data_IF_214156964702
#
_entry.id   IF_214156964702
#
_cell.length_a   1.000
_cell.length_b   1.000
_cell.length_c   1.000
_cell.angle_alpha   90.00
_cell.angle_beta   90.00
_cell.angle_gamma   90.00
#
_symmetry.space_group_name_H-M   'P 1'
#
loop_
_entity.id
_entity.type
_entity.pdbx_description
1 polymer ?
#
# COMPACT_ATOMS: atom_id res chain seq x y z
N UNK A 1 2.23 9.13 -32.56
CA UNK A 1 3.07 8.38 -31.34
C UNK A 1 1.55 8.48 -30.12
N UNK A 2 0.65 8.02 -30.99
CA UNK A 2 -0.77 7.74 -29.84
C UNK A 2 -0.34 7.22 -27.93
N UNK A 3 0.60 5.90 -28.12
CA UNK A 3 0.83 5.13 -27.09
C UNK A 3 2.19 5.82 -26.29
N UNK A 4 2.52 6.84 -26.47
CA UNK A 4 4.03 7.72 -26.10
C UNK A 4 3.52 7.93 -24.72
N UNK A 5 4.43 7.61 -23.51
CA UNK A 5 3.94 8.74 -22.05
C UNK A 5 5.27 8.83 -21.91
N UNK A 6 5.45 9.80 -20.72
CA UNK A 6 5.97 10.86 -20.85
C UNK A 6 7.02 9.87 -19.53
N UNK A 7 8.40 10.28 -19.86
CA UNK A 7 9.57 9.39 -19.73
C UNK A 7 9.81 7.93 -20.51
N UNK A 8 8.75 7.38 -21.31
CA UNK A 8 9.60 6.59 -22.52
C UNK A 8 10.48 7.16 -23.93
N UNK A 9 11.26 6.20 -23.65
CA UNK A 9 12.59 6.53 -24.45
C UNK A 9 11.85 6.45 -25.82
N UNK A 10 12.32 7.58 -27.23
CA UNK A 10 11.82 7.60 -28.01
C UNK A 10 13.17 7.09 -29.79
N UNK A 11 13.55 6.14 -30.08
CA UNK A 11 14.65 6.20 -31.25
C UNK A 11 14.23 5.80 -32.71
N UNK A 12 14.82 6.25 -33.60
CA UNK A 12 14.63 5.64 -34.72
C UNK A 12 15.61 4.26 -34.87
N UNK A 13 16.49 3.85 -34.23
CA UNK A 13 17.77 2.97 -33.99
C UNK A 13 16.83 1.85 -33.37
N UNK A 14 17.00 0.58 -33.93
CA UNK A 14 16.12 -1.08 -33.50
C UNK A 14 17.39 -1.37 -32.36
N UNK A 15 17.00 -1.95 -31.36
CA UNK A 15 17.51 -1.95 -30.34
C UNK A 15 18.15 -0.94 -29.72
N UNK A 16 18.36 -0.33 -29.29
CA UNK A 16 18.73 0.78 -28.04
C UNK A 16 17.96 0.42 -26.77
N UNK A 17 19.08 0.57 -26.09
CA UNK A 17 18.21 0.59 -24.58
C UNK A 17 17.84 1.77 -24.02
N UNK A 18 16.59 1.62 -23.43
CA UNK A 18 15.60 2.26 -22.72
C UNK A 18 16.96 3.40 -21.65
N UNK A 19 16.41 4.40 -21.87
CA UNK A 19 16.67 5.75 -21.01
C UNK A 19 15.98 5.17 -19.68
N UNK A 20 16.69 5.36 -18.55
CA UNK A 20 16.14 5.29 -17.37
C UNK A 20 14.95 6.11 -17.05
N UNK A 21 13.92 5.49 -16.52
CA UNK A 21 12.55 6.38 -16.55
C UNK A 21 12.98 7.30 -14.78
N UNK A 22 12.50 8.28 -15.24
CA UNK A 22 11.86 9.04 -13.92
C UNK A 22 10.71 9.03 -13.50
N UNK A 23 11.23 7.89 -12.52
CA UNK A 23 10.05 7.62 -11.36
C UNK A 23 9.97 8.78 -10.23
N UNK A 24 8.83 9.06 -9.90
CA UNK A 24 8.22 9.94 -9.12
C UNK A 24 7.89 8.87 -7.81
N UNK A 25 9.20 8.74 -7.07
CA UNK A 25 9.22 7.90 -5.86
C UNK A 25 7.81 8.47 -4.41
N UNK A 26 7.51 9.98 -4.38
CA UNK A 26 6.64 10.28 -3.61
C UNK A 26 5.63 10.52 -3.87
N UNK A 27 4.65 9.02 -2.90
CA UNK A 27 3.21 9.15 -2.91
C UNK A 27 2.55 10.70 -2.84
N UNK A 28 1.27 10.55 -3.82
CA UNK A 28 0.36 11.90 -3.44
C UNK A 28 0.23 12.38 -2.28
N UNK A 29 -0.12 13.13 -1.80
CA UNK A 29 -0.67 13.85 -0.63
C UNK A 29 -1.63 14.98 -0.90
N UNK A 30 -2.07 15.38 -1.41
CA UNK A 30 -3.61 15.88 -1.91
C UNK A 30 -4.39 15.14 -2.90
N UNK A 31 -5.69 15.24 -2.48
CA UNK A 31 -6.38 14.82 -3.63
C UNK A 31 -7.84 15.58 -3.75
N UNK A 32 -8.25 15.98 -5.30
CA UNK A 32 -9.30 16.65 -5.38
C UNK A 32 -10.26 15.41 -6.50
N UNK A 33 -11.73 15.39 -5.83
CA UNK A 33 -12.65 15.05 -6.64
C UNK A 33 -12.98 15.64 -7.73
N UNK A 34 -13.08 15.45 -9.00
CA UNK A 34 -13.62 16.32 -10.10
C UNK A 34 -14.26 15.56 -11.04
N UNK A 35 -16.02 16.52 -11.03
CA UNK A 35 -16.82 16.14 -11.93
C UNK A 35 -16.80 16.77 -13.18
N UNK A 36 -17.72 16.59 -14.14
CA UNK A 36 -17.94 17.52 -15.25
C UNK A 36 -19.03 17.96 -14.36
N UNK A 37 -19.30 19.63 -15.07
CA UNK A 37 -20.65 20.05 -14.78
C UNK A 37 -21.80 19.79 -15.82
N UNK A 38 -21.63 19.21 -17.00
CA UNK A 38 -22.68 18.90 -17.72
C UNK A 38 -22.24 17.25 -18.34
N UNK A 39 -23.16 16.66 -17.77
CA UNK A 39 -23.14 15.17 -17.80
C UNK A 39 -22.54 14.83 -19.72
N UNK A 40 -22.98 15.48 -20.99
CA UNK A 40 -22.50 15.62 -21.79
C UNK A 40 -20.78 15.88 -22.14
N UNK A 41 -20.43 16.37 -21.40
CA UNK A 41 -18.89 16.45 -21.06
C UNK A 41 -18.12 15.44 -20.65
N UNK A 42 -18.90 14.31 -19.95
CA UNK A 42 -18.01 13.35 -19.09
C UNK A 42 -17.19 12.37 -20.17
N UNK A 43 -17.98 12.22 -21.37
CA UNK A 43 -16.84 11.15 -21.77
C UNK A 43 -15.09 12.22 -22.68
N UNK A 44 -15.80 13.38 -22.63
CA UNK A 44 -14.58 14.33 -23.12
C UNK A 44 -13.73 14.77 -22.18
N UNK A 45 -13.96 14.80 -20.95
CA UNK A 45 -13.50 14.84 -19.38
C UNK A 45 -12.61 13.40 -19.58
N UNK A 46 -13.16 12.54 -19.25
CA UNK A 46 -12.64 11.07 -19.17
C UNK A 46 -11.23 10.64 -20.46
N UNK A 47 -11.28 11.62 -21.63
CA UNK A 47 -10.27 11.80 -22.55
C UNK A 47 -9.26 12.57 -22.22
N UNK A 48 -9.58 13.37 -21.38
CA UNK A 48 -9.12 14.64 -21.25
C UNK A 48 -7.78 14.59 -20.15
N UNK A 49 -8.35 13.48 -19.39
CA UNK A 49 -8.07 13.26 -18.52
C UNK A 49 -7.09 11.97 -18.27
N UNK A 50 -7.21 10.61 -19.04
CA UNK A 50 -6.02 9.66 -19.58
C UNK A 50 -5.17 10.72 -20.40
N UNK A 51 -5.57 11.58 -21.13
CA UNK A 51 -4.00 12.14 -21.53
C UNK A 51 -3.04 13.10 -21.12
N UNK A 52 -4.13 13.74 -19.99
CA UNK A 52 -3.42 14.26 -18.88
C UNK A 52 -2.11 13.32 -17.94
N UNK A 53 -2.60 11.59 -17.47
CA UNK A 53 -2.11 10.93 -16.90
C UNK A 53 -1.04 10.33 -17.40
N UNK A 54 -0.95 10.11 -19.06
CA UNK A 54 0.06 9.78 -19.88
C UNK A 54 0.94 11.18 -19.63
N UNK A 55 0.82 12.34 -19.95
CA UNK A 55 1.99 13.59 -20.13
C UNK A 55 2.52 14.05 -19.24
N UNK A 56 1.91 13.53 -17.28
CA UNK A 56 2.30 14.12 -15.97
C UNK A 56 2.49 12.90 -15.62
N UNK A 57 3.03 12.06 -15.01
CA UNK A 57 3.37 10.92 -14.35
C UNK A 57 3.66 11.24 -12.60
N UNK A 58 3.54 12.55 -12.47
CA UNK A 58 3.62 12.77 -10.97
C UNK A 58 2.47 13.47 -10.39
N UNK A 59 1.30 13.24 -11.33
CA UNK A 59 -0.28 13.03 -10.88
C UNK A 59 -0.67 11.77 -11.14
N UNK A 60 -2.03 11.04 -10.11
CA UNK A 60 -2.26 9.90 -9.95
C UNK A 60 -3.75 10.41 -10.24
N UNK A 61 -4.22 10.00 -11.43
CA UNK A 61 -6.19 9.82 -11.82
C UNK A 61 -6.72 8.71 -11.89
N UNK A 62 -7.38 8.63 -11.57
CA UNK A 62 -8.14 7.34 -10.94
C UNK A 62 -9.79 7.56 -11.47
N UNK A 63 -10.02 7.08 -12.68
CA UNK A 63 -11.36 7.39 -13.35
C UNK A 63 -12.43 6.41 -12.88
N UNK A 64 -13.25 6.99 -12.67
CA UNK A 64 -14.76 6.13 -12.22
C UNK A 64 -15.86 6.28 -12.72
N UNK A 65 -15.67 5.67 -13.79
CA UNK A 65 -16.88 5.56 -14.73
C UNK A 65 -18.35 5.44 -14.47
N UNK A 66 -18.40 4.58 -13.39
CA UNK A 66 -20.21 4.22 -12.73
C UNK A 66 -20.81 5.72 -12.29
N UNK A 67 -19.87 6.36 -11.16
CA UNK A 67 -20.31 7.54 -10.45
C UNK A 67 -20.64 9.00 -11.50
N UNK A 68 -19.14 8.87 -12.45
CA UNK A 68 -18.72 10.01 -12.79
C UNK A 68 -17.50 10.97 -12.20
N UNK A 69 -17.14 10.79 -11.03
CA UNK A 69 -16.48 11.20 -9.84
C UNK A 69 -15.31 11.02 -10.18
N UNK A 70 -14.50 11.78 -10.56
CA UNK A 70 -13.02 10.77 -10.57
C UNK A 70 -11.88 11.92 -9.85
N UNK A 71 -10.64 10.94 -9.26
CA UNK A 71 -10.20 11.44 -8.05
C UNK A 71 -9.09 11.81 -9.16
N UNK A 72 -8.37 13.29 -8.57
CA UNK A 72 -6.99 13.53 -9.20
C UNK A 72 -6.12 14.02 -7.75
N UNK A 73 -4.68 12.96 -7.95
CA UNK A 73 -4.15 12.98 -7.20
C UNK A 73 -2.87 13.89 -7.01
N UNK A 74 -2.17 14.63 -6.33
CA UNK A 74 -1.21 14.91 -6.66
C UNK A 74 0.01 15.07 -5.35
N UNK A 75 1.28 15.79 -5.52
CA UNK A 75 2.40 15.88 -4.48
C UNK A 75 2.20 17.31 -3.63
N UNK A 76 0.76 17.94 -4.58
CA UNK A 76 0.39 19.15 -3.54
C UNK A 76 -0.74 19.47 -4.17
N UNK A 77 -1.13 21.57 -3.54
CA UNK A 77 -2.20 22.15 -4.35
C UNK A 77 -2.05 22.81 -5.63
N UNK A 78 -0.72 23.15 -5.82
CA UNK A 78 -0.52 23.72 -7.03
C UNK A 78 -0.26 23.19 -8.05
N UNK A 79 0.17 21.56 -8.08
CA UNK A 79 -0.27 20.69 -10.27
C UNK A 79 -1.65 20.68 -10.15
N UNK A 80 -2.34 20.27 -8.98
CA UNK A 80 -3.98 20.37 -9.42
C UNK A 80 -4.92 21.49 -9.82
N UNK A 81 -4.08 22.51 -9.05
CA UNK A 81 -4.32 23.92 -9.41
C UNK A 81 -4.26 24.01 -11.37
N UNK A 82 -3.21 23.41 -11.81
CA UNK A 82 -2.77 24.12 -12.92
C UNK A 82 -3.54 22.96 -13.78
N UNK A 83 -3.70 21.87 -13.32
CA UNK A 83 -4.07 20.51 -14.00
C UNK A 83 -6.08 21.06 -14.22
N UNK A 84 -6.61 21.93 -13.30
CA UNK A 84 -7.76 22.20 -13.37
C UNK A 84 -7.61 23.11 -13.85
N UNK A 85 -6.76 24.13 -13.81
CA UNK A 85 -6.95 25.19 -15.36
C UNK A 85 -6.51 24.70 -16.79
N UNK A 86 -5.99 23.72 -17.18
CA UNK A 86 -5.63 23.50 -18.25
C UNK A 86 -7.10 22.26 -18.65
N UNK A 87 -7.75 21.71 -18.43
CA UNK A 87 -8.98 21.02 -18.30
C UNK A 87 -9.91 22.34 -18.84
N UNK A 88 -10.20 22.87 -17.52
CA UNK A 88 -10.98 24.64 -18.39
C UNK A 88 -10.70 25.66 -19.53
N UNK A 89 -9.56 25.69 -19.48
CA UNK A 89 -9.22 26.96 -20.33
C UNK A 89 -8.19 26.28 -21.67
N UNK A 90 -7.66 25.07 -21.63
CA UNK A 90 -7.17 24.53 -23.01
C UNK A 90 -7.75 23.79 -23.34
N UNK A 91 -8.63 22.93 -22.69
CA UNK A 91 -9.57 21.64 -23.05
C UNK A 91 -10.58 21.96 -23.23
N UNK A 92 -11.21 23.38 -22.96
CA UNK A 92 -12.92 23.56 -22.45
C UNK A 92 -13.64 22.54 -22.28
N UNK A 93 -13.42 21.79 -21.11
CA UNK A 93 -14.69 21.19 -20.03
C UNK A 93 -14.63 21.35 -19.10
N UNK A 94 -16.01 22.26 -18.62
CA UNK A 94 -16.44 22.72 -17.32
C UNK A 94 -16.36 21.75 -16.25
N UNK A 95 -15.57 22.19 -15.39
CA UNK A 95 -15.70 21.01 -14.61
C UNK A 95 -15.98 21.68 -12.92
N UNK A 96 -16.26 20.72 -11.84
CA UNK A 96 -17.06 20.73 -10.70
C UNK A 96 -15.71 20.27 -9.84
N UNK A 97 -14.75 21.08 -9.00
CA UNK A 97 -13.79 20.39 -7.72
C UNK A 97 -14.06 20.07 -6.62
N UNK A 98 -13.84 19.07 -5.93
CA UNK A 98 -14.12 19.39 -4.56
C UNK A 98 -12.62 20.06 -3.81
N UNK A 99 -13.01 20.85 -2.27
CA UNK A 99 -11.73 21.33 -1.85
C UNK A 99 -10.66 20.01 -1.39
N UNK A 100 -9.27 20.10 -1.94
CA UNK A 100 -8.17 19.64 -1.59
C UNK A 100 -8.51 18.41 -0.34
N UNK A 101 -7.91 17.48 -0.25
CA UNK A 101 -8.20 16.34 0.86
C UNK A 101 -6.79 15.91 1.10
N UNK A 102 -6.37 16.27 2.11
CA UNK A 102 -4.96 15.58 2.45
C UNK A 102 -5.27 13.92 2.89
N UNK A 103 -4.45 13.20 2.10
CA UNK A 103 -4.02 11.60 2.82
C UNK A 103 -3.13 11.72 3.75
N UNK A 104 -3.29 11.15 5.01
CA UNK A 104 -2.72 11.07 6.08
C UNK A 104 -2.99 9.50 6.00
N UNK A 105 -1.55 9.13 6.77
CA UNK A 105 -1.13 7.55 6.57
C UNK A 105 -0.99 7.55 8.22
N UNK A 106 -1.31 6.32 8.95
CA UNK A 106 -0.81 5.61 10.54
C UNK A 106 0.25 5.18 10.11
N UNK A 107 1.04 5.40 11.43
CA UNK A 107 2.74 4.64 11.49
C UNK A 107 2.61 4.38 12.75
N UNK A 108 4.30 4.34 13.10
CA UNK A 108 4.55 3.88 14.88
C UNK A 108 6.09 4.74 14.31
N UNK A 109 6.63 5.35 15.49
CA UNK A 109 7.84 6.14 15.94
C UNK A 109 8.73 4.77 16.29
N UNK A 110 8.29 3.61 17.00
CA UNK A 110 8.89 2.93 17.58
C UNK A 110 8.53 1.71 18.01
N UNK A 111 8.96 0.37 18.20
CA UNK A 111 8.66 -0.82 18.28
C UNK A 111 7.66 -0.86 20.17
N UNK A 112 6.66 -1.90 19.94
CA UNK A 112 5.91 -1.84 20.92
C UNK A 112 7.10 -2.31 22.25
N UNK A 113 6.80 -2.44 23.26
CA UNK A 113 7.63 -2.53 24.49
C UNK A 113 7.58 -4.10 24.62
N UNK A 114 6.67 -4.52 24.74
CA UNK A 114 6.43 -5.99 25.08
C UNK A 114 5.26 -6.49 24.00
N UNK A 115 5.21 -7.72 23.35
CA UNK A 115 4.08 -8.55 22.70
C UNK A 115 2.58 -8.51 22.94
N UNK A 116 2.12 -7.60 21.65
CA UNK A 116 1.08 -7.73 21.89
C UNK A 116 -0.25 -8.55 21.63
N UNK A 117 -0.99 -9.64 22.68
CA UNK A 117 -1.80 -10.52 22.47
C UNK A 117 -3.56 -10.19 21.43
N UNK A 118 -3.40 -10.74 20.72
CA UNK A 118 -4.76 -11.00 20.10
C UNK A 118 -5.37 -12.41 20.02
N UNK A 119 -6.65 -12.19 20.51
CA UNK A 119 -6.92 -13.28 20.55
C UNK A 119 -8.75 -13.58 20.08
N UNK A 120 -8.44 -14.85 19.49
CA UNK A 120 -9.93 -14.97 18.60
C UNK A 120 -11.48 -14.80 19.41
N UNK A 121 -12.26 -14.92 19.01
CA UNK A 121 -13.82 -14.36 19.74
C UNK A 121 -14.32 -15.73 20.52
N UNK A 122 -13.51 -16.79 19.95
CA UNK A 122 -13.87 -18.05 20.80
C UNK A 122 -12.75 -18.26 22.17
N UNK A 123 -11.93 -17.69 22.02
CA UNK A 123 -10.76 -17.56 22.91
C UNK A 123 -9.48 -18.60 22.88
N UNK A 124 -9.59 -19.53 21.72
CA UNK A 124 -9.36 -20.58 21.39
C UNK A 124 -7.82 -20.53 20.78
N UNK A 125 -7.93 -19.42 20.53
CA UNK A 125 -6.90 -18.98 19.35
C UNK A 125 -6.11 -17.56 20.23
N UNK A 126 -4.43 -17.49 19.73
CA UNK A 126 -3.56 -16.53 19.99
C UNK A 126 -2.75 -15.96 19.19
N UNK A 127 -2.51 -15.07 18.62
CA UNK A 127 -1.27 -14.38 18.20
C UNK A 127 -0.61 -13.22 18.99
N UNK A 128 0.55 -13.23 19.06
CA UNK A 128 1.34 -12.50 19.90
C UNK A 128 1.84 -11.31 18.73
N UNK A 129 2.41 -10.04 18.48
CA UNK A 129 2.57 -9.46 17.51
C UNK A 129 3.59 -8.59 18.31
N UNK A 130 4.47 -7.88 17.43
CA UNK A 130 5.52 -6.52 17.63
C UNK A 130 5.42 -5.99 16.43
N UNK A 131 5.05 -4.98 16.37
CA UNK A 131 5.36 -3.80 15.24
C UNK A 131 6.24 -2.81 15.67
N UNK A 132 7.14 -2.49 14.41
CA UNK A 132 8.17 -1.82 14.71
C UNK A 132 8.43 -0.87 13.03
N UNK A 133 8.84 0.36 12.99
CA UNK A 133 9.06 0.90 12.21
C UNK A 133 10.09 0.14 11.11
N UNK A 134 9.55 0.41 10.14
CA UNK A 134 10.00 -0.11 8.22
C UNK A 134 11.51 0.74 8.53
N UNK A 135 12.61 0.19 7.99
CA UNK A 135 13.59 0.84 7.23
C UNK A 135 13.38 1.73 5.98
N UNK A 136 13.99 2.89 5.96
CA UNK A 136 13.72 3.69 4.95
C UNK A 136 14.16 3.36 3.70
N UNK A 137 15.54 2.30 3.87
CA UNK A 137 15.67 1.83 2.54
C UNK A 137 15.27 0.62 1.67
N UNK A 138 14.27 -0.22 2.89
CA UNK A 138 13.06 -0.99 2.63
C UNK A 138 12.14 -0.08 1.55
N UNK A 139 12.04 0.84 2.65
CA UNK A 139 10.82 1.69 2.26
C UNK A 139 10.90 2.31 0.72
N UNK A 140 12.57 2.80 0.52
CA UNK A 140 12.38 3.50 -0.77
C UNK A 140 12.73 2.35 -1.80
N UNK A 141 13.14 0.79 -1.33
CA UNK A 141 13.27 0.16 -2.38
C UNK A 141 11.52 -0.53 -2.95
N UNK A 142 10.39 -0.07 -2.09
CA UNK A 142 9.29 -0.87 -2.16
C UNK A 142 8.77 0.58 -3.09
N UNK A 143 9.02 1.76 -2.85
CA UNK A 143 8.40 2.76 -3.37
C UNK A 143 9.12 3.10 -4.74
N UNK A 144 10.20 2.84 -5.38
CA UNK A 144 10.84 2.29 -6.48
C UNK A 144 10.62 1.23 -7.36
N UNK A 145 9.86 0.30 -7.05
CA UNK A 145 9.48 -1.20 -7.77
C UNK A 145 10.70 -1.81 -7.70
N UNK A 146 10.92 -1.99 -7.02
CA UNK A 146 12.17 -2.90 -6.78
C UNK A 146 12.09 -4.04 -6.32
N UNK A 147 10.88 -4.02 -5.32
CA UNK A 147 10.08 -4.89 -4.46
C UNK A 147 8.82 -4.97 -4.55
N UNK A 148 8.70 -6.16 -5.94
CA UNK A 148 7.05 -5.86 -6.09
C UNK A 148 6.01 -6.52 -4.72
N UNK A 149 5.41 -5.58 -3.96
CA UNK A 149 4.60 -5.73 -2.99
C UNK A 149 2.89 -6.38 -3.36
N UNK A 150 2.64 -6.55 -4.44
CA UNK A 150 1.64 -7.45 -5.20
C UNK A 150 1.66 -8.47 -5.36
N UNK A 151 2.96 -8.65 -6.41
CA UNK A 151 3.40 -10.35 -6.73
C UNK A 151 3.34 -11.33 -5.25
N UNK A 152 2.84 -12.40 -5.49
CA UNK A 152 3.36 -13.52 -4.43
C UNK A 152 4.95 -13.49 -4.61
N UNK A 153 5.56 -13.64 -3.67
CA UNK A 153 6.85 -14.42 -3.28
C UNK A 153 7.60 -15.29 -4.33
N UNK A 154 7.78 -15.47 -5.34
CA UNK A 154 8.30 -16.25 -6.07
C UNK A 154 9.62 -17.01 -5.39
N UNK A 155 10.53 -16.26 -5.18
CA UNK A 155 11.92 -16.94 -4.48
C UNK A 155 12.08 -16.25 -3.47
N UNK A 156 11.81 -16.37 -2.20
CA UNK A 156 11.88 -16.16 -0.66
C UNK A 156 13.59 -16.07 -0.40
N UNK A 157 14.34 -16.74 -1.18
CA UNK A 157 15.75 -16.20 -0.93
C UNK A 157 16.14 -15.25 -1.48
N UNK A 158 15.92 -15.44 -2.48
CA UNK A 158 16.42 -14.09 -3.41
C UNK A 158 15.96 -13.10 -2.85
N UNK A 159 14.40 -12.92 -2.76
CA UNK A 159 13.93 -11.61 -1.77
C UNK A 159 14.61 -11.18 -0.39
N UNK A 160 15.35 -12.44 0.32
CA UNK A 160 15.98 -12.25 1.95
C UNK A 160 16.76 -11.68 1.68
N UNK A 161 17.74 -12.02 0.66
CA UNK A 161 19.08 -11.44 0.45
C UNK A 161 18.64 -10.13 -0.27
N UNK A 162 18.05 -9.84 -0.71
CA UNK A 162 17.71 -8.43 -1.47
C UNK A 162 17.77 -7.39 -0.18
N UNK A 163 16.85 -7.76 0.77
CA UNK A 163 16.73 -7.34 2.16
C UNK A 163 17.79 -7.16 2.78
N UNK A 164 18.53 -8.11 3.03
CA UNK A 164 19.82 -8.16 3.61
C UNK A 164 20.61 -7.35 3.29
N UNK A 165 20.77 -6.89 1.84
CA UNK A 165 21.57 -6.00 1.57
C UNK A 165 21.03 -4.57 1.57
N UNK A 166 19.62 -4.26 1.97
CA UNK A 166 18.72 -3.08 2.56
C UNK A 166 19.37 -2.82 3.82
N UNK A 167 19.66 -3.72 4.77
CA UNK A 167 19.50 -3.59 5.91
C UNK A 167 19.11 -4.13 6.74
N UNK A 168 18.58 -5.04 6.30
CA UNK A 168 17.09 -5.58 7.10
C UNK A 168 17.77 -6.71 7.71
N UNK A 169 17.15 -7.31 9.38
CA UNK A 169 17.82 -8.32 9.82
C UNK A 169 18.31 -9.92 9.39
N UNK A 170 18.94 -10.21 8.88
CA UNK A 170 18.84 -11.75 8.22
C UNK A 170 17.90 -12.91 8.77
N UNK A 171 17.97 -12.98 9.98
CA UNK A 171 16.63 -14.20 10.60
C UNK A 171 14.84 -13.40 10.06
N UNK A 172 15.21 -12.17 10.29
CA UNK A 172 13.79 -11.35 9.78
C UNK A 172 13.70 -11.75 8.39
N UNK A 173 14.49 -11.33 7.62
CA UNK A 173 14.21 -11.30 6.02
C UNK A 173 13.89 -12.99 5.30
N UNK A 174 14.53 -13.96 6.28
CA UNK A 174 14.06 -15.22 5.74
C UNK A 174 12.09 -15.50 6.38
N UNK A 175 11.84 -14.84 7.17
CA UNK A 175 10.39 -14.70 7.76
C UNK A 175 9.66 -14.12 7.35
N UNK A 176 9.83 -13.13 5.35
CA UNK A 176 8.82 -12.19 5.49
C UNK A 176 7.76 -13.50 4.51
N UNK A 177 6.69 -12.79 4.63
CA UNK A 177 5.29 -14.17 4.76
C UNK A 177 4.94 -13.37 3.23
N UNK A 178 4.98 -11.64 3.59
CA UNK A 178 3.87 -11.02 2.30
C UNK A 178 4.59 -9.31 2.93
N UNK A 179 3.71 -8.35 1.81
CA UNK A 179 3.40 -7.11 2.11
C UNK A 179 2.26 -6.81 1.42
N UNK A 180 1.93 -5.21 1.96
CA UNK A 180 0.63 -4.55 1.77
C UNK A 180 1.07 -3.19 1.74
N UNK A 181 0.73 -2.14 0.63
CA UNK A 181 1.13 -1.08 0.55
C UNK A 181 2.57 -0.86 1.25
N UNK A 182 2.92 -0.34 2.34
CA UNK A 182 4.94 -0.40 2.28
C UNK A 182 4.74 -0.60 3.65
N UNK A 183 4.62 -1.95 4.06
CA UNK A 183 4.30 -2.23 5.29
C UNK A 183 4.40 -3.52 4.59
N UNK A 184 5.24 -4.67 5.80
CA UNK A 184 5.59 -6.18 5.73
C UNK A 184 5.38 -6.96 6.80
N UNK A 185 4.93 -8.28 6.46
CA UNK A 185 4.67 -9.24 7.36
C UNK A 185 5.74 -9.99 7.72
N UNK A 186 6.25 -10.08 9.01
CA UNK A 186 7.17 -11.26 9.28
C UNK A 186 7.07 -12.88 10.35
N UNK A 187 7.06 -13.56 9.85
CA UNK A 187 6.99 -15.02 10.62
C UNK A 187 8.20 -15.14 11.30
N UNK A 188 8.01 -14.94 12.96
CA UNK A 188 9.55 -15.02 13.48
C UNK A 188 8.99 -16.37 14.43
N UNK A 189 8.02 -16.81 13.78
CA UNK A 189 7.67 -18.05 14.96
C UNK A 189 8.34 -19.17 14.86
N UNK A 190 8.79 -20.38 15.82
CA UNK A 190 9.57 -21.55 15.49
C UNK A 190 8.58 -22.83 16.38
N UNK A 191 7.96 -23.49 14.95
CA UNK A 191 7.73 -24.84 15.53
C UNK A 191 5.85 -24.40 15.94
N UNK A 192 5.38 -24.05 15.34
CA UNK A 192 4.00 -23.76 15.77
C UNK A 192 3.30 -24.82 15.06
N UNK A 193 2.66 -25.70 15.93
CA UNK A 193 1.35 -26.49 14.84
C UNK A 193 0.55 -25.88 14.28
N UNK A 194 0.09 -26.22 13.64
CA UNK A 194 -1.44 -25.31 12.46
C UNK A 194 -1.20 -24.28 12.05
N UNK A 195 0.24 -23.55 12.66
CA UNK A 195 0.04 -22.12 12.02
C UNK A 195 0.48 -21.97 10.47
N UNK A 196 0.98 -23.37 9.25
CA UNK A 196 0.98 -23.25 8.25
C UNK A 196 -0.84 -23.15 7.56
N UNK A 197 -1.26 -23.93 7.99
CA UNK A 197 -2.80 -24.02 7.65
C UNK A 197 -3.51 -22.65 7.59
N UNK A 198 -3.19 -22.03 8.41
CA UNK A 198 -4.15 -20.11 8.89
C UNK A 198 -3.19 -19.58 8.33
N UNK A 199 -2.10 -19.72 7.74
CA UNK A 199 -1.43 -18.22 7.21
C UNK A 199 -1.81 -17.72 6.29
N UNK A 200 -2.75 -18.06 5.57
CA UNK A 200 -3.65 -17.31 4.22
C UNK A 200 -4.68 -16.70 5.13
N UNK A 201 -4.65 -16.51 6.31
CA UNK A 201 -5.97 -16.01 7.16
C UNK A 201 -5.04 -14.82 8.03
N UNK A 202 -3.79 -15.22 8.36
CA UNK A 202 -2.86 -14.33 8.99
C UNK A 202 -2.54 -12.79 7.69
N UNK A 203 -2.16 -13.32 6.53
CA UNK A 203 -2.00 -12.79 5.48
C UNK A 203 -3.33 -11.74 5.32
N UNK A 204 -3.81 -12.12 5.08
CA UNK A 204 -5.44 -11.56 4.32
C UNK A 204 -5.76 -10.61 5.55
N UNK A 205 -5.73 -10.72 6.78
CA UNK A 205 -6.57 -9.86 8.28
C UNK A 205 -5.08 -8.77 8.38
N UNK A 206 -3.91 -8.91 7.80
CA UNK A 206 -2.73 -8.38 7.80
C UNK A 206 -2.96 -7.50 6.86
N UNK A 207 -3.38 -8.13 5.55
CA UNK A 207 -3.35 -6.93 4.64
C UNK A 207 -5.07 -5.88 4.40
N UNK A 208 -6.03 -6.16 4.89
CA UNK A 208 -7.06 -5.76 5.40
C UNK A 208 -6.67 -4.35 7.22
N UNK A 209 -5.54 -5.00 7.82
CA UNK A 209 -5.16 -3.94 8.93
C UNK A 209 -4.69 -3.04 7.85
N UNK A 210 -4.11 -3.01 7.10
CA UNK A 210 -3.25 -2.34 6.58
C UNK A 210 -3.70 -1.20 5.69
N UNK A 211 -5.32 -1.52 5.25
CA UNK A 211 -5.62 -0.77 4.72
C UNK A 211 -6.61 0.21 5.17
N UNK A 212 -6.71 -0.15 6.87
CA UNK A 212 -7.24 0.87 7.78
C UNK A 212 -6.63 0.73 9.16
N UNK A 213 -6.15 1.87 9.65
CA UNK A 213 -5.39 1.80 10.87
C UNK A 213 -6.44 2.01 12.36
N UNK A 214 -6.04 1.77 13.09
CA UNK A 214 -6.72 1.76 14.57
C UNK A 214 -6.93 3.04 15.32
N UNK A 215 -6.35 4.09 14.64
CA UNK A 215 -6.33 5.69 14.95
C UNK A 215 -7.28 6.30 14.33
N UNK A 216 -7.53 6.39 12.85
CA UNK A 216 -8.29 7.28 12.41
C UNK A 216 -8.93 6.68 10.97
N UNK A 217 -8.69 5.39 11.19
CA UNK A 217 -9.38 4.20 9.90
C UNK A 217 -8.34 5.17 8.33
N UNK A 218 -7.34 5.24 8.56
CA UNK A 218 -6.12 5.77 7.59
C UNK A 218 -5.25 4.74 6.94
N UNK A 219 -4.71 4.67 6.30
CA UNK A 219 -3.95 3.65 5.38
C UNK A 219 -2.51 3.77 6.35
N UNK A 220 -2.13 2.31 6.88
CA UNK A 220 -1.08 2.14 7.75
C UNK A 220 0.11 1.95 6.50
N UNK A 221 1.04 2.40 6.69
CA UNK A 221 2.44 2.85 6.25
C UNK A 221 4.06 2.57 6.72
N UNK A 222 4.80 1.92 6.26
CA UNK A 222 6.20 2.45 7.36
C UNK A 222 6.10 1.11 7.99
N UNK A 223 5.42 -0.07 8.21
CA UNK A 223 5.20 -0.36 9.46
C UNK A 223 6.24 -2.04 8.99
N UNK A 224 6.74 -2.62 10.20
CA UNK A 224 6.93 -4.07 9.91
C UNK A 224 6.70 -4.97 11.39
N UNK A 225 5.44 -5.85 10.52
CA UNK A 225 4.48 -6.34 11.82
C UNK A 225 5.08 -7.81 12.00
N UNK A 226 5.65 -8.39 12.96
CA UNK A 226 6.37 -9.19 13.36
C UNK A 226 5.23 -10.26 14.30
N UNK A 227 4.74 -11.65 13.63
CA UNK A 227 4.89 -12.43 14.31
C UNK A 227 5.41 -13.35 15.40
N UNK A 228 5.25 -13.17 16.68
CA UNK A 228 6.31 -13.30 17.82
C UNK A 228 5.69 -15.35 18.00
N UNK A 229 5.14 -14.97 18.44
CA UNK A 229 4.31 -16.49 18.89
C UNK A 229 3.22 -17.18 18.57
N UNK A 230 2.12 -17.99 18.35
CA UNK A 230 0.94 -18.28 17.97
C UNK A 230 0.38 -19.70 19.08
N UNK A 231 -0.60 -19.61 19.46
CA UNK A 231 -1.44 -20.88 20.28
C UNK A 231 -2.38 -21.03 19.16
N UNK A 232 -2.81 -22.09 18.63
CA UNK A 232 -3.85 -22.59 18.30
C UNK A 232 -4.24 -23.72 18.45
N UNK A 233 -5.50 -23.94 18.61
CA UNK A 233 -6.77 -24.90 19.01
C UNK A 233 -6.66 -25.71 18.00
N UNK A 234 -6.63 -27.16 17.95
CA UNK A 234 -6.11 -28.64 17.53
C UNK A 234 -7.27 -29.06 16.22
N UNK A 235 -8.65 -28.22 16.62
CA UNK A 235 -10.11 -28.40 15.46
C UNK A 235 -9.94 -27.19 15.35
N UNK A 236 -9.71 -27.85 13.37
CA UNK A 236 -9.99 -26.79 12.34
C UNK A 236 -11.31 -26.06 12.67
N UNK A 237 -12.36 -26.65 13.38
CA UNK A 237 -13.64 -25.65 13.16
C UNK A 237 -13.47 -24.52 14.16
N UNK A 238 -12.60 -24.41 14.97
CA UNK A 238 -12.28 -23.58 15.94
C UNK A 238 -11.11 -22.41 15.63
N UNK A 239 -10.52 -22.71 13.99
CA UNK A 239 -9.47 -21.97 13.55
C UNK A 239 -9.96 -21.35 11.69
N UNK A 240 -11.28 -21.28 11.42
CA UNK A 240 -12.15 -20.49 10.59
C UNK A 240 -11.72 -18.92 10.81
N UNK A 241 -12.29 -18.73 9.91
CA UNK A 241 -11.92 -17.26 9.28
C UNK A 241 -12.56 -16.39 10.39
N UNK A 242 -13.50 -16.37 10.46
CA UNK A 242 -14.33 -16.02 11.80
C UNK A 242 -13.56 -15.63 13.05
N UNK A 243 -13.20 -16.25 13.41
CA UNK A 243 -11.99 -16.48 14.62
C UNK A 243 -10.72 -15.97 14.21
N UNK A 244 -9.92 -16.45 13.67
CA UNK A 244 -8.63 -16.31 13.05
C UNK A 244 -8.46 -14.40 12.35
N UNK A 245 -9.41 -13.93 11.69
CA UNK A 245 -8.82 -12.69 11.08
C UNK A 245 -9.33 -11.53 12.12
N UNK A 246 -9.91 -11.99 12.84
CA UNK A 246 -10.49 -10.84 14.07
C UNK A 246 -9.09 -10.15 15.15
N UNK A 247 -9.04 -12.14 15.73
CA UNK A 247 -7.62 -12.13 16.64
C UNK A 247 -5.93 -11.49 16.05
N UNK A 248 -6.08 -11.80 14.65
CA UNK A 248 -5.04 -11.32 14.12
C UNK A 248 -4.98 -9.66 13.98
N UNK A 249 -6.19 -9.16 13.59
CA UNK A 249 -5.96 -7.44 13.31
C UNK A 249 -6.27 -7.00 14.66
N UNK A 250 -6.56 -6.93 15.69
CA UNK A 250 -6.84 -6.97 16.44
C UNK A 250 -5.63 -6.70 17.50
N UNK A 251 -4.95 -7.69 17.06
CA UNK A 251 -3.47 -7.82 18.08
C UNK A 251 -2.47 -7.12 17.29
N UNK A 252 -2.80 -6.97 15.75
CA UNK A 252 -1.78 -5.83 15.04
C UNK A 252 -2.12 -4.69 15.43
N UNK A 253 -3.47 -4.16 15.67
CA UNK A 253 -4.22 -2.92 16.14
C UNK A 253 -3.32 -2.66 17.56
N UNK A 254 -3.72 -3.30 18.28
CA UNK A 254 -2.86 -3.59 19.81
C UNK A 254 -1.89 -3.13 19.74
N UNK A 255 -1.03 -3.81 19.34
CA UNK A 255 0.40 -3.64 19.16
C UNK A 255 0.68 -1.89 18.71
N UNK A 256 0.16 -1.57 17.72
CA UNK A 256 0.57 -0.59 17.16
C UNK A 256 -0.28 0.75 18.25
N UNK A 257 -1.02 0.58 18.71
CA UNK A 257 -1.61 1.24 20.02
C UNK A 257 -0.75 1.40 21.00
N UNK A 258 0.00 0.56 21.41
CA UNK A 258 0.52 0.30 22.10
C UNK A 258 2.24 0.92 22.11
N UNK A 259 2.81 0.98 20.50
CA UNK A 259 4.38 1.14 20.01
C UNK A 259 4.04 2.46 20.50
N UNK A 260 5.54 2.82 20.34
CA UNK A 260 5.83 4.65 20.45
C UNK A 260 5.34 5.52 19.87
N UNK A 261 4.85 6.53 19.95
CA UNK A 261 4.04 7.71 19.36
C UNK A 261 5.01 8.75 18.82
#
# INVERSE_FOLDING_TARGET
LKDAIAGSTISSVKDMEPFERMAHYSEPVVTKAIEAKNMKDLPKLVEVLRTIAKADPSLNIEINNETGEHLMSGMGELPLEITEYRIINEQGVDIISSPPIVVYQESVKGPNATEFEGKSPNKHNKFYFIVEPLEEAVQDAIRKGDIDVEAKIKDPKALAKQLEDLGFDRDQAKGVVGFKNNNVLIDCTKGIQYLHETMELVKQSFEEAMMRGPLANEKVAGLKVKLMDAKLHEDTIHRGPAQIIPAVRDGIYGAMCSAGR
#
